data_IF_607740215358
#
_entry.id   IF_607740215358
#
_cell.length_a   1.000
_cell.length_b   1.000
_cell.length_c   1.000
_cell.angle_alpha   90.00
_cell.angle_beta   90.00
_cell.angle_gamma   90.00
#
_symmetry.space_group_name_H-M   'P 1'
#
loop_
_entity.id
_entity.type
_entity.pdbx_description
1 polymer ?
#
# COMPACT_ATOMS: atom_id res chain seq x y z
N UNK A 1 -25.86 -28.11 -22.16
CA UNK A 1 -24.62 -27.80 -21.72
C UNK A 1 -23.43 -26.65 -22.32
N UNK A 2 -22.67 -27.37 -23.33
CA UNK A 2 -21.58 -26.74 -23.77
C UNK A 2 -21.74 -25.34 -24.46
N UNK A 3 -23.47 -25.01 -24.75
CA UNK A 3 -23.51 -23.95 -25.56
C UNK A 3 -24.01 -22.80 -24.35
N UNK A 4 -24.00 -23.27 -23.52
CA UNK A 4 -24.24 -22.08 -22.36
C UNK A 4 -23.07 -21.96 -21.72
N UNK A 5 -21.72 -22.94 -21.76
CA UNK A 5 -21.00 -22.61 -21.30
C UNK A 5 -19.92 -21.69 -22.21
N UNK A 6 -20.02 -21.82 -23.56
CA UNK A 6 -19.79 -21.12 -24.97
C UNK A 6 -19.84 -19.73 -24.37
N UNK A 7 -21.56 -19.47 -24.30
CA UNK A 7 -22.10 -17.61 -23.72
C UNK A 7 -21.25 -17.46 -22.74
N UNK A 8 -21.32 -18.04 -21.98
CA UNK A 8 -20.29 -17.71 -20.48
C UNK A 8 -19.37 -17.15 -20.87
N UNK A 9 -18.41 -18.05 -21.61
CA UNK A 9 -16.72 -17.06 -21.94
C UNK A 9 -16.88 -16.12 -23.16
N UNK A 10 -18.13 -16.34 -23.79
CA UNK A 10 -18.01 -14.76 -24.99
C UNK A 10 -18.34 -13.70 -23.98
N UNK A 11 -19.61 -13.92 -22.82
CA UNK A 11 -19.52 -12.70 -22.26
C UNK A 11 -18.45 -12.14 -21.27
N UNK A 12 -17.43 -13.12 -20.24
CA UNK A 12 -16.54 -13.23 -19.90
C UNK A 12 -15.32 -12.41 -20.88
N UNK A 13 -15.01 -12.64 -21.84
CA UNK A 13 -14.06 -12.35 -23.11
C UNK A 13 -14.34 -10.66 -23.37
N UNK A 14 -16.20 -10.62 -23.57
CA UNK A 14 -16.48 -9.55 -23.89
C UNK A 14 -16.36 -8.57 -22.90
N UNK A 15 -16.87 -8.75 -21.36
CA UNK A 15 -16.34 -8.26 -20.15
C UNK A 15 -14.80 -7.46 -20.36
N UNK A 16 -14.18 -8.33 -20.28
CA UNK A 16 -12.19 -8.01 -20.13
C UNK A 16 -12.22 -7.29 -21.52
N UNK A 17 -12.66 -6.89 -22.63
CA UNK A 17 -12.14 -6.35 -23.64
C UNK A 17 -12.74 -4.91 -23.50
N UNK A 18 -14.33 -5.10 -23.14
CA UNK A 18 -14.74 -3.70 -22.97
C UNK A 18 -14.58 -2.75 -21.61
N UNK A 19 -14.33 -3.54 -20.47
CA UNK A 19 -13.87 -3.16 -19.12
C UNK A 19 -12.66 -2.67 -18.87
N UNK A 20 -11.25 -3.28 -19.87
CA UNK A 20 -10.24 -3.41 -19.32
C UNK A 20 -9.90 -4.26 -17.90
N UNK A 21 -8.45 -4.42 -18.12
CA UNK A 21 -8.41 -4.80 -16.19
C UNK A 21 -8.37 -3.47 -15.94
N UNK A 22 -9.22 -2.93 -14.71
CA UNK A 22 -8.72 -1.70 -14.06
C UNK A 22 -7.46 -1.73 -13.73
N UNK A 23 -7.18 -0.64 -14.28
CA UNK A 23 -5.84 0.15 -14.51
C UNK A 23 -5.69 0.46 -12.66
N UNK A 24 -4.81 -0.53 -11.90
CA UNK A 24 -4.63 -0.61 -10.62
C UNK A 24 -3.92 0.67 -10.44
N UNK A 25 -4.82 2.27 -10.26
CA UNK A 25 -3.93 3.31 -9.73
C UNK A 25 -2.96 3.30 -8.70
N UNK A 26 -2.19 3.48 -8.68
CA UNK A 26 -1.34 5.36 -7.56
C UNK A 26 -1.14 4.31 -6.40
N UNK A 27 -1.33 2.50 -6.08
CA UNK A 27 -0.34 2.36 -4.95
C UNK A 27 1.19 2.45 -4.65
N UNK A 28 1.70 2.80 -3.83
CA UNK A 28 3.62 3.08 -3.75
C UNK A 28 3.37 1.37 -3.33
N UNK A 29 4.30 1.09 -4.35
CA UNK A 29 5.07 -0.06 -4.25
C UNK A 29 5.86 -0.36 -2.54
N UNK A 30 6.24 -0.80 -2.15
CA UNK A 30 7.14 -1.53 -0.84
C UNK A 30 8.29 -0.88 -1.29
N UNK A 31 9.29 -0.46 -2.19
CA UNK A 31 10.28 0.03 -2.46
C UNK A 31 10.33 1.44 -2.53
N UNK A 32 8.97 2.31 -2.81
CA UNK A 32 9.27 3.32 -3.11
C UNK A 32 8.25 3.89 -1.36
N UNK A 33 7.25 3.22 -0.74
CA UNK A 33 6.46 3.86 0.65
C UNK A 33 7.76 3.44 1.78
N UNK A 34 8.24 2.62 1.78
CA UNK A 34 9.62 2.27 3.24
C UNK A 34 10.88 3.15 3.36
N UNK A 35 11.14 4.29 1.93
CA UNK A 35 12.09 4.57 1.92
C UNK A 35 11.27 6.27 1.61
N UNK A 36 9.89 6.63 1.93
CA UNK A 36 9.69 7.71 2.06
C UNK A 36 9.31 8.22 3.21
N UNK A 37 9.93 9.82 4.08
CA UNK A 37 10.48 10.41 5.16
C UNK A 37 9.22 10.17 5.94
N UNK A 38 9.45 9.94 7.24
CA UNK A 38 8.24 10.48 8.08
C UNK A 38 7.48 11.57 7.93
N UNK A 39 5.98 11.49 7.70
CA UNK A 39 5.59 13.06 7.71
C UNK A 39 4.31 13.14 8.96
N UNK A 40 4.01 13.49 9.95
CA UNK A 40 3.66 13.96 11.04
C UNK A 40 2.29 14.47 10.24
N UNK A 41 1.87 14.90 9.16
CA UNK A 41 0.97 15.91 8.70
C UNK A 41 0.36 17.18 9.58
N UNK A 42 -0.87 17.59 9.40
CA UNK A 42 -1.33 19.21 9.68
C UNK A 42 -1.87 18.96 10.73
N UNK A 43 -2.63 17.65 11.34
CA UNK A 43 -3.50 17.56 12.30
C UNK A 43 -2.55 17.41 13.50
N UNK A 44 -3.20 17.31 14.87
CA UNK A 44 -2.45 17.34 15.81
C UNK A 44 -2.54 16.45 17.21
N UNK A 45 -3.56 15.42 16.71
CA UNK A 45 -3.11 14.21 17.48
C UNK A 45 -1.35 13.81 17.98
N UNK A 46 -1.68 12.92 18.98
CA UNK A 46 -0.39 12.19 19.10
C UNK A 46 -0.42 11.01 18.99
N UNK A 47 -0.36 10.47 17.68
CA UNK A 47 -0.43 9.08 17.51
C UNK A 47 1.09 8.50 17.55
N UNK A 48 0.83 7.53 18.25
CA UNK A 48 2.22 6.50 18.10
C UNK A 48 2.54 5.90 16.98
N UNK A 49 3.00 5.57 16.37
CA UNK A 49 3.34 5.27 14.74
C UNK A 49 4.55 4.45 14.64
N UNK A 50 4.89 4.11 13.24
CA UNK A 50 6.37 3.45 13.12
C UNK A 50 6.49 3.66 11.52
N UNK A 51 7.52 3.88 11.02
CA UNK A 51 8.01 4.10 10.02
C UNK A 51 9.25 3.32 10.22
N UNK A 52 9.44 3.26 8.79
CA UNK A 52 10.71 2.05 8.14
C UNK A 52 11.61 3.43 7.66
N UNK A 53 12.99 2.92 8.72
CA UNK A 53 14.44 3.59 8.35
C UNK A 53 15.54 3.12 7.73
N UNK A 54 15.36 3.13 6.28
CA UNK A 54 16.28 2.54 5.27
C UNK A 54 17.65 2.61 5.39
N UNK A 55 18.47 3.42 5.74
CA UNK A 55 19.72 3.68 6.88
C UNK A 55 20.16 2.82 7.54
N UNK A 56 18.79 3.05 8.80
CA UNK A 56 19.20 2.20 9.91
C UNK A 56 18.93 0.38 9.70
N UNK A 57 18.09 0.11 8.35
CA UNK A 57 17.04 -1.14 8.25
C UNK A 57 15.64 -1.37 9.23
N UNK A 58 15.74 -0.28 10.02
CA UNK A 58 14.77 -0.62 10.93
C UNK A 58 13.77 0.05 11.30
N UNK A 59 12.64 -0.64 11.98
CA UNK A 59 11.58 0.39 11.85
C UNK A 59 11.61 1.56 13.12
N UNK A 60 11.43 2.94 13.27
CA UNK A 60 11.41 3.74 14.39
C UNK A 60 9.81 3.97 14.65
N UNK A 61 9.55 4.57 15.87
CA UNK A 61 8.52 4.87 16.57
C UNK A 61 8.84 6.54 16.20
N UNK A 62 7.66 7.19 15.71
CA UNK A 62 7.33 8.76 15.39
C UNK A 62 6.03 8.84 15.73
N UNK A 63 5.78 10.39 16.24
CA UNK A 63 4.37 10.91 16.18
C UNK A 63 3.98 11.35 15.10
N UNK A 64 2.44 10.47 14.50
CA UNK A 64 1.44 10.91 13.90
C UNK A 64 0.26 11.90 13.95
N UNK A 65 -0.01 12.89 12.90
CA UNK A 65 -0.64 14.12 13.32
C UNK A 65 -2.26 13.24 13.28
N UNK A 66 -2.42 12.60 12.50
CA UNK A 66 -3.51 12.03 12.81
C UNK A 66 -4.51 12.30 11.03
N UNK A 67 -3.50 12.85 10.06
CA UNK A 67 -3.95 12.88 8.91
C UNK A 67 -2.86 13.84 8.07
N UNK A 68 -3.11 13.94 6.68
CA UNK A 68 -1.40 14.18 5.51
C UNK A 68 -0.72 13.71 6.16
N UNK A 69 -0.36 12.36 6.13
CA UNK A 69 0.32 11.47 6.33
C UNK A 69 0.88 10.53 4.84
N UNK A 70 1.91 10.05 4.81
CA UNK A 70 2.26 9.00 3.93
C UNK A 70 2.39 7.71 4.16
N UNK A 71 2.52 6.25 3.26
CA UNK A 71 2.66 5.33 3.31
C UNK A 71 3.69 4.63 4.31
N UNK A 72 4.64 5.57 4.29
CA UNK A 72 5.72 5.26 5.89
C UNK A 72 5.13 5.05 6.96
N UNK A 73 3.79 4.57 6.95
CA UNK A 73 3.22 4.88 8.52
C UNK A 73 2.45 3.61 9.40
N UNK A 74 2.74 2.81 9.81
CA UNK A 74 2.68 1.62 10.42
C UNK A 74 1.86 1.55 12.01
N UNK A 75 1.19 0.69 12.12
CA UNK A 75 0.41 1.09 13.57
C UNK A 75 1.21 0.47 14.64
N UNK A 76 1.96 -0.78 14.24
CA UNK A 76 2.33 -1.48 14.93
C UNK A 76 4.40 -1.69 14.00
N UNK A 77 5.37 -1.83 15.02
CA UNK A 77 6.69 -2.50 14.42
C UNK A 77 6.65 -3.85 13.49
N UNK A 78 5.95 -4.78 14.21
CA UNK A 78 5.81 -5.85 13.62
C UNK A 78 5.24 -5.88 12.02
N UNK A 79 4.17 -4.73 11.73
CA UNK A 79 3.46 -4.60 10.59
C UNK A 79 4.62 -3.84 9.45
N UNK A 80 5.49 -3.05 9.99
CA UNK A 80 6.20 -2.03 9.64
C UNK A 80 7.35 -3.13 9.28
N UNK A 81 7.78 -3.92 9.90
CA UNK A 81 8.89 -5.08 9.46
C UNK A 81 8.52 -6.11 8.33
N UNK A 82 7.23 -6.54 8.70
CA UNK A 82 6.84 -7.56 7.76
C UNK A 82 6.74 -6.83 6.38
N UNK A 83 6.62 -5.51 6.09
CA UNK A 83 6.41 -4.99 4.74
C UNK A 83 7.32 -4.21 4.40
N UNK A 84 8.66 -4.19 5.39
CA UNK A 84 9.80 -3.56 4.81
C UNK A 84 11.04 -4.32 5.05
N UNK A 85 11.26 -5.29 6.11
CA UNK A 85 12.56 -5.61 5.99
C UNK A 85 13.37 -6.02 4.74
N UNK A 86 14.37 -5.56 5.01
CA UNK A 86 15.47 -5.96 3.77
C UNK A 86 15.61 -5.09 2.82
N UNK A 87 14.33 -3.65 2.52
CA UNK A 87 14.15 -2.59 1.85
C UNK A 87 15.90 -2.12 2.36
N UNK A 88 16.75 -1.49 0.97
CA UNK A 88 17.71 -0.54 1.41
C UNK A 88 17.74 0.75 0.17
#
# INVERSE_FOLDING_TARGET
MAKLVLLMTMLCVLVNIVFGRPSQASHPTPQVMCKMPEVRGRCRALLQRWRYDALSGKCMEFKFGGCDGNENNFASEKACMAMCAGIR
#
